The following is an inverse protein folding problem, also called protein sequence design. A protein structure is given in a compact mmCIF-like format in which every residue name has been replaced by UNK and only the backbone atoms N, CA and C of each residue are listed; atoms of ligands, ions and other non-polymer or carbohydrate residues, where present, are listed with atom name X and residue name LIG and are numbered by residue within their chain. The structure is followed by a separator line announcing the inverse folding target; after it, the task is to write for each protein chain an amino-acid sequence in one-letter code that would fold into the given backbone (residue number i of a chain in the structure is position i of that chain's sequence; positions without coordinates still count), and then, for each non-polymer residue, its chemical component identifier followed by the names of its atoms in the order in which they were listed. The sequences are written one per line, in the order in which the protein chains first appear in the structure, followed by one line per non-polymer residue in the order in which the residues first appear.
data_IF_839562066246
#
_entry.id   IF_839562066246
#
_cell.length_a   1.000
_cell.length_b   1.000
_cell.length_c   1.000
_cell.angle_alpha   90.00
_cell.angle_beta   90.00
_cell.angle_gamma   90.00
#
_symmetry.space_group_name_H-M   'P 1'
#
loop_
_entity.id
_entity.type
_entity.pdbx_description
1 polymer ?
#
# COMPACT_ATOMS: atom_id res chain seq x y z
N UNK A 1 20.02 -35.86 -73.42
CA UNK A 1 17.98 -35.71 -72.56
C UNK A 1 18.60 -35.85 -70.94
N UNK A 2 17.88 -35.16 -70.51
CA UNK A 2 17.28 -34.16 -68.79
C UNK A 2 17.65 -35.19 -67.88
N UNK A 3 18.30 -34.86 -66.94
CA UNK A 3 18.08 -33.74 -66.47
C UNK A 3 18.84 -34.25 -64.57
N UNK A 4 19.81 -32.98 -64.27
CA UNK A 4 19.05 -32.21 -63.19
C UNK A 4 19.62 -32.69 -61.81
N UNK A 5 20.44 -32.32 -61.26
CA UNK A 5 20.91 -31.41 -60.15
C UNK A 5 19.88 -31.87 -58.18
N UNK A 6 20.97 -32.04 -57.61
CA UNK A 6 20.59 -32.40 -56.30
C UNK A 6 21.88 -32.29 -54.96
N UNK A 7 22.19 -30.66 -55.07
CA UNK A 7 23.31 -30.00 -53.95
C UNK A 7 22.24 -30.12 -52.49
N UNK A 8 22.50 -31.10 -51.51
CA UNK A 8 22.48 -31.38 -50.32
C UNK A 8 23.31 -30.65 -49.20
N UNK A 9 23.52 -29.27 -49.18
CA UNK A 9 24.03 -28.47 -48.02
C UNK A 9 22.93 -28.60 -47.05
N UNK A 10 23.36 -29.37 -45.83
CA UNK A 10 22.75 -29.07 -44.43
C UNK A 10 23.90 -29.20 -43.42
N UNK A 11 24.71 -28.26 -42.73
CA UNK A 11 25.20 -27.55 -42.15
C UNK A 11 24.46 -28.47 -40.57
N UNK A 12 24.80 -28.89 -39.78
CA UNK A 12 24.57 -29.67 -38.71
C UNK A 12 24.73 -29.00 -37.79
N UNK A 13 23.62 -28.57 -37.44
CA UNK A 13 23.56 -27.47 -36.10
C UNK A 13 23.94 -27.76 -34.87
N UNK A 14 24.70 -27.14 -33.92
CA UNK A 14 25.46 -27.90 -32.80
C UNK A 14 24.11 -27.65 -31.81
N UNK A 15 23.54 -28.61 -31.37
CA UNK A 15 22.43 -28.10 -30.36
C UNK A 15 23.43 -28.48 -28.85
N UNK A 16 23.33 -27.20 -28.62
CA UNK A 16 23.69 -27.04 -26.71
C UNK A 16 22.81 -27.57 -26.53
N UNK A 17 22.83 -28.74 -25.73
CA UNK A 17 22.17 -29.31 -24.90
C UNK A 17 21.87 -28.36 -23.56
N UNK A 18 20.95 -27.35 -23.39
CA UNK A 18 20.85 -26.54 -22.09
C UNK A 18 19.98 -27.55 -20.96
N UNK A 19 20.87 -28.01 -20.38
CA UNK A 19 20.40 -28.76 -18.92
C UNK A 19 19.61 -27.89 -18.34
N UNK A 20 18.45 -28.63 -17.87
CA UNK A 20 17.46 -28.11 -17.17
C UNK A 20 18.20 -27.23 -15.56
N UNK A 21 18.08 -25.87 -15.35
CA UNK A 21 18.42 -25.74 -14.34
C UNK A 21 17.96 -26.14 -12.69
N UNK A 22 18.89 -26.67 -12.14
CA UNK A 22 18.74 -26.90 -10.64
C UNK A 22 17.41 -25.91 -10.20
N UNK A 23 16.66 -26.60 -9.20
CA UNK A 23 15.66 -26.03 -7.86
C UNK A 23 16.31 -25.18 -7.32
N UNK A 24 16.68 -23.65 -7.34
CA UNK A 24 16.97 -22.71 -6.25
C UNK A 24 16.36 -22.82 -4.56
N UNK A 25 17.29 -23.23 -3.73
CA UNK A 25 17.08 -23.75 -2.59
C UNK A 25 16.87 -21.94 -2.28
N UNK A 26 15.74 -21.60 -1.76
CA UNK A 26 16.28 -20.21 -1.29
C UNK A 26 14.74 -18.99 -1.57
N UNK A 27 13.50 -19.68 -2.30
CA UNK A 27 12.13 -19.36 -2.48
C UNK A 27 10.94 -19.60 -1.22
N UNK A 28 11.26 -20.31 -0.08
CA UNK A 28 10.59 -21.01 0.99
C UNK A 28 10.03 -19.37 2.16
N UNK A 29 11.47 -19.07 2.29
CA UNK A 29 11.20 -18.06 3.78
C UNK A 29 10.80 -16.74 3.36
N UNK A 30 11.32 -16.38 2.24
CA UNK A 30 10.63 -14.45 1.88
C UNK A 30 9.40 -14.66 1.74
N UNK A 31 8.91 -15.68 0.54
CA UNK A 31 7.13 -15.26 1.22
C UNK A 31 6.68 -15.45 1.91
N UNK A 32 6.91 -16.43 3.49
CA UNK A 32 5.98 -16.32 4.79
C UNK A 32 5.87 -15.15 5.28
N UNK A 33 6.49 -14.02 4.73
CA UNK A 33 6.15 -12.42 5.09
C UNK A 33 5.91 -11.94 4.58
N UNK A 34 5.59 -12.21 2.81
CA UNK A 34 5.19 -11.03 2.36
C UNK A 34 3.89 -10.17 2.34
N UNK A 35 3.48 -10.74 2.93
CA UNK A 35 1.93 -10.31 3.25
C UNK A 35 1.78 -9.29 3.94
N UNK A 36 2.55 -9.51 5.50
CA UNK A 36 2.49 -8.61 6.42
C UNK A 36 3.84 -7.36 5.78
N UNK A 37 4.92 -8.00 5.02
CA UNK A 37 6.09 -6.47 4.74
C UNK A 37 5.01 -5.72 3.57
N UNK A 38 4.23 -6.32 2.45
CA UNK A 38 3.41 -5.22 2.20
C UNK A 38 2.40 -4.83 2.53
N UNK A 39 1.56 -5.46 3.99
CA UNK A 39 0.72 -4.86 4.35
C UNK A 39 1.39 -3.13 5.07
N UNK A 40 2.66 -3.42 5.50
CA UNK A 40 3.56 -2.62 6.50
C UNK A 40 4.01 -1.29 5.21
N UNK A 41 4.19 -1.45 3.92
CA UNK A 41 4.71 -0.72 3.00
C UNK A 41 3.23 0.25 3.14
N UNK A 42 1.98 -0.19 2.90
CA UNK A 42 0.85 0.37 2.48
C UNK A 42 0.50 0.93 3.66
N UNK A 43 0.69 0.47 4.63
CA UNK A 43 0.60 1.34 5.79
C UNK A 43 1.32 2.57 6.17
N UNK A 44 2.58 2.92 5.60
CA UNK A 44 3.53 3.84 5.78
C UNK A 44 3.16 4.95 4.74
N UNK A 45 2.36 4.38 3.28
CA UNK A 45 1.92 5.19 1.99
C UNK A 45 0.62 6.11 2.86
N UNK A 46 0.07 5.13 3.69
CA UNK A 46 -1.26 6.17 4.46
C UNK A 46 -0.51 6.83 5.15
N UNK A 47 0.43 6.51 6.22
CA UNK A 47 0.90 7.46 7.06
C UNK A 47 1.36 8.71 5.90
N UNK A 48 1.86 8.39 5.04
CA UNK A 48 2.30 9.57 4.24
C UNK A 48 1.01 10.33 3.94
N UNK A 49 0.24 9.36 3.47
CA UNK A 49 -1.24 10.64 3.03
C UNK A 49 -1.67 11.28 3.86
N UNK A 50 -1.91 11.09 5.19
CA UNK A 50 -2.42 10.85 6.22
C UNK A 50 -2.06 12.45 6.81
N UNK A 51 -0.62 12.07 6.92
CA UNK A 51 -0.19 13.39 7.27
C UNK A 51 0.14 14.86 6.03
N UNK A 52 -0.19 14.90 4.91
CA UNK A 52 -0.23 15.15 3.87
C UNK A 52 -2.09 15.77 3.90
N UNK A 53 -2.69 15.17 5.08
CA UNK A 53 -4.01 15.35 4.50
C UNK A 53 -5.11 15.07 3.83
N UNK A 54 -4.27 14.38 2.51
CA UNK A 54 -5.42 13.21 2.05
C UNK A 54 -5.85 12.73 2.58
N UNK A 55 -7.08 12.45 2.83
CA UNK A 55 -8.11 11.76 3.64
C UNK A 55 -8.73 10.93 2.93
N UNK A 56 -9.33 11.47 2.02
CA UNK A 56 -10.11 10.92 0.93
C UNK A 56 -9.01 9.77 0.17
N UNK A 57 -8.37 9.82 -0.08
CA UNK A 57 -7.51 7.84 -0.13
C UNK A 57 -7.08 7.26 0.46
N UNK A 58 -7.54 7.84 2.04
CA UNK A 58 -7.22 6.07 2.74
C UNK A 58 -7.74 4.96 2.50
N UNK A 59 -9.20 5.56 1.77
CA UNK A 59 -9.75 3.87 1.94
C UNK A 59 -9.88 3.06 1.05
N UNK A 60 -9.49 3.98 -0.19
CA UNK A 60 -8.52 2.92 -1.36
C UNK A 60 -7.29 2.32 -0.70
N UNK A 61 -6.65 2.51 -0.11
CA UNK A 61 -5.63 2.12 0.51
C UNK A 61 -6.07 1.31 1.00
N UNK A 62 -6.91 1.40 2.52
CA UNK A 62 -7.64 0.42 3.60
C UNK A 62 -7.95 -1.12 2.77
N UNK A 63 -8.87 -0.70 1.26
CA UNK A 63 -9.30 -1.89 0.50
C UNK A 63 -8.35 -2.64 0.15
N UNK A 64 -6.91 -2.19 0.03
CA UNK A 64 -5.99 -3.30 -0.20
C UNK A 64 -5.17 -3.73 0.47
N UNK A 65 -4.82 -3.21 1.90
CA UNK A 65 -4.41 -3.87 3.04
C UNK A 65 -4.92 -4.68 3.69
N UNK A 66 -6.52 -3.95 3.95
CA UNK A 66 -7.10 -5.17 4.85
C UNK A 66 -7.17 -7.03 4.57
N UNK A 67 -6.72 -7.36 2.99
CA UNK A 67 -6.94 -8.53 3.00
C UNK A 67 -5.35 -9.16 3.40
N UNK A 68 -4.78 -8.57 2.97
CA UNK A 68 -3.30 -8.65 3.60
C UNK A 68 -3.09 -9.65 5.30
N UNK A 69 -3.84 -8.12 5.79
CA UNK A 69 -3.55 -8.36 7.55
C UNK A 69 -4.68 -9.44 7.95
N UNK A 70 -5.57 -9.91 7.32
CA UNK A 70 -6.75 -10.99 7.48
C UNK A 70 -6.09 -12.46 6.85
N UNK A 71 -4.99 -12.45 5.89
CA UNK A 71 -4.48 -13.50 5.70
C UNK A 71 -3.49 -14.60 7.08
N UNK A 72 -3.01 -16.16 6.95
CA UNK A 72 -2.83 -16.62 7.62
C UNK A 72 -1.32 -16.48 7.75
N UNK A 73 -1.07 -15.35 8.84
CA UNK A 73 0.74 -15.61 9.18
C UNK A 73 1.49 -16.14 10.71
N UNK A 74 2.86 -16.89 10.02
CA UNK A 74 3.45 -17.33 10.49
C UNK A 74 3.33 -16.66 12.32
N UNK A 75 3.48 -17.44 13.05
CA UNK A 75 3.49 -17.30 14.85
C UNK A 75 5.23 -16.98 15.34
N UNK A 76 6.17 -16.14 14.54
CA UNK A 76 7.16 -16.32 14.71
C UNK A 76 7.40 -15.05 15.56
N UNK A 77 8.50 -14.88 15.51
CA UNK A 77 9.12 -13.16 16.20
C UNK A 77 9.25 -11.93 14.87
N UNK A 78 9.70 -12.42 13.70
CA UNK A 78 9.40 -11.50 12.52
C UNK A 78 8.05 -11.38 12.64
N UNK A 79 7.36 -12.12 12.20
CA UNK A 79 5.85 -11.34 12.29
C UNK A 79 5.02 -10.69 13.16
N UNK A 80 5.83 -11.25 14.56
CA UNK A 80 5.61 -10.20 15.63
C UNK A 80 5.81 -8.51 15.66
N UNK A 81 6.77 -8.55 15.24
CA UNK A 81 7.97 -7.18 14.70
C UNK A 81 7.20 -6.58 13.70
N UNK A 82 6.63 -7.27 12.64
CA UNK A 82 6.21 -6.72 11.51
C UNK A 82 4.75 -6.13 12.38
N UNK A 83 4.03 -6.62 13.33
CA UNK A 83 2.87 -6.29 13.46
C UNK A 83 2.73 -5.39 14.79
N UNK A 84 3.77 -4.92 14.90
CA UNK A 84 3.98 -4.53 16.38
C UNK A 84 4.34 -2.58 15.30
N UNK A 85 4.92 -3.18 14.18
CA UNK A 85 4.88 -1.72 13.23
C UNK A 85 3.92 -1.18 12.98
N UNK A 86 3.12 -2.57 12.46
CA UNK A 86 1.57 -2.24 11.85
C UNK A 86 1.03 -1.36 12.94
N UNK A 87 0.99 -1.50 14.36
CA UNK A 87 -0.11 -1.45 15.40
C UNK A 87 0.75 0.45 15.04
N UNK A 88 1.89 0.58 15.62
CA UNK A 88 2.43 1.94 15.28
C UNK A 88 2.16 2.83 14.82
N UNK A 89 2.42 2.17 13.38
CA UNK A 89 1.46 3.07 12.65
C UNK A 89 0.24 4.03 12.44
N UNK A 90 -0.74 2.05 12.71
CA UNK A 90 -2.17 2.62 13.20
C UNK A 90 -2.49 3.88 14.32
N UNK A 91 -1.78 4.01 15.73
CA UNK A 91 -1.79 4.51 16.27
C UNK A 91 -1.29 6.08 15.83
N UNK A 92 -0.34 6.16 15.03
CA UNK A 92 -0.12 7.47 14.83
C UNK A 92 -1.02 8.14 14.01
N UNK A 93 -2.14 7.61 12.76
CA UNK A 93 -2.68 7.55 11.98
C UNK A 93 -4.18 7.91 12.56
N UNK A 94 -4.21 7.47 13.95
CA UNK A 94 -5.63 7.99 14.65
C UNK A 94 -5.36 8.90 15.45
N UNK A 95 -3.67 9.28 15.59
CA UNK A 95 -3.87 10.81 16.18
C UNK A 95 -3.71 11.83 14.90
N UNK A 96 -3.16 11.52 13.99
CA UNK A 96 -3.28 12.31 13.05
C UNK A 96 -5.06 12.97 12.90
N UNK A 97 -5.53 11.76 12.76
CA UNK A 97 -7.08 11.56 12.42
C UNK A 97 -8.02 12.39 13.42
N UNK A 98 -7.60 12.43 14.89
CA UNK A 98 -7.96 13.23 15.99
C UNK A 98 -7.98 14.96 15.98
N UNK A 99 -5.97 15.08 15.57
CA UNK A 99 -5.75 16.32 15.25
C UNK A 99 -6.73 17.05 14.22
N UNK A 100 -6.59 16.48 13.28
CA UNK A 100 -7.46 16.73 12.28
C UNK A 100 -9.22 17.03 12.56
N UNK A 101 -9.69 16.08 12.88
CA UNK A 101 -11.06 16.34 13.42
C UNK A 101 -11.18 17.77 14.48
N UNK A 102 -10.21 18.06 15.47
CA UNK A 102 -10.34 18.99 16.02
C UNK A 102 -10.12 20.44 15.13
N UNK A 103 -9.11 20.52 14.52
CA UNK A 103 -8.75 21.84 13.81
C UNK A 103 -9.95 21.47 12.61
N UNK A 104 -10.96 20.72 12.42
CA UNK A 104 -12.03 21.24 11.33
C UNK A 104 -12.97 21.52 12.41
N UNK A 105 -13.26 21.09 13.90
CA UNK A 105 -14.13 21.50 14.75
C UNK A 105 -13.89 23.25 15.21
N UNK A 106 -12.63 23.03 14.89
CA UNK A 106 -12.42 24.70 15.63
C UNK A 106 -12.82 25.69 14.77
N UNK A 107 -12.32 25.41 13.19
CA UNK A 107 -12.77 26.10 12.30
C UNK A 107 -14.78 26.49 12.18
N UNK A 108 -15.53 25.47 12.59
CA UNK A 108 -16.48 25.75 12.28
C UNK A 108 -17.46 26.47 13.71
N UNK A 109 -16.59 26.08 14.45
CA UNK A 109 -16.96 26.76 15.22
C UNK A 109 -16.57 28.53 15.41
N UNK A 110 -15.69 29.01 14.76
CA UNK A 110 -15.29 29.98 14.72
C UNK A 110 -15.98 30.81 13.66
N UNK A 111 -16.86 30.32 12.57
CA UNK A 111 -17.55 30.52 11.20
C UNK A 111 -18.83 30.41 12.01
N UNK A 112 -19.62 29.76 13.00
CA UNK A 112 -20.61 29.97 13.69
C UNK A 112 -20.20 31.36 14.39
N UNK A 113 -20.05 31.23 15.24
CA UNK A 113 -19.82 32.61 16.40
C UNK A 113 -19.65 34.00 15.74
N UNK A 114 -19.12 33.93 14.34
CA UNK A 114 -18.89 35.12 13.63
C UNK A 114 -20.31 35.68 13.11
N UNK A 115 -21.26 34.30 12.25
CA UNK A 115 -22.22 34.25 12.13
C UNK A 115 -23.62 35.18 13.08
N UNK A 116 -23.50 34.20 14.17
CA UNK A 116 -24.12 34.59 15.06
C UNK A 116 -23.82 36.25 15.75
N UNK A 117 -22.46 36.48 15.97
CA UNK A 117 -22.66 38.18 15.87
C UNK A 117 -22.62 38.75 15.31
N UNK A 118 -22.62 38.86 13.78
CA UNK A 118 -23.37 39.32 12.50
C UNK A 118 -24.96 39.81 12.76
N UNK A 119 -25.66 38.29 13.17
CA UNK A 119 -27.03 37.97 13.24
C UNK A 119 -27.38 39.27 14.27
N UNK A 120 -26.44 39.61 15.70
CA UNK A 120 -26.81 40.01 16.70
C UNK A 120 -26.77 41.69 15.92
N UNK A 121 -25.84 42.23 15.72
CA UNK A 121 -25.73 43.42 14.84
C UNK A 121 -27.20 44.02 13.74
N UNK A 122 -27.26 42.96 13.33
CA UNK A 122 -28.29 43.28 12.10
C UNK A 122 -30.16 43.06 13.13
N UNK A 123 -29.76 42.44 14.24
CA UNK A 123 -31.38 42.67 15.13
C UNK A 123 -30.81 43.77 15.95
N UNK A 124 -29.97 44.46 16.76
CA UNK A 124 -29.99 45.03 17.54
C UNK A 124 -30.11 46.34 16.09
N UNK A 125 -29.87 46.86 14.93
CA UNK A 125 -29.74 48.10 13.79
C UNK A 125 -31.41 48.01 13.95
N UNK A 126 -32.40 47.45 13.77
CA UNK A 126 -33.52 47.06 13.71
C UNK A 126 -34.66 47.66 14.86
#
# INVERSE_FOLDING_TARGET
MRRSVGRGARRLARHSRQLPGRPQPGRGVTDMHAGLERALEVSHSMLALARDGQWDSLPKMEVERQPLLRAEHPRDARSRDLLTQLLACNQEMLALAASARAEVANALSRQVHARQAVNAYVNLAR
#
